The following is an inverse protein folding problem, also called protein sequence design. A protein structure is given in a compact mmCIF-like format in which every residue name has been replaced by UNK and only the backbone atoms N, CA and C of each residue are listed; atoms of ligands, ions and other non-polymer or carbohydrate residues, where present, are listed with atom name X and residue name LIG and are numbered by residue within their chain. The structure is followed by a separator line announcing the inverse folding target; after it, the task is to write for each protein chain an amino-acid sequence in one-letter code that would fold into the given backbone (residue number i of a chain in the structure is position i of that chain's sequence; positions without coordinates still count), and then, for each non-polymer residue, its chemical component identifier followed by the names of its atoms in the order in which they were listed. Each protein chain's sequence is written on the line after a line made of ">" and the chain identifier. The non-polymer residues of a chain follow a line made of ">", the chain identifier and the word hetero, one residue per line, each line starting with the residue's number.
data_IF_071952622245
#
_entry.id   IF_071952622245
#
_cell.length_a   1.000
_cell.length_b   1.000
_cell.length_c   1.000
_cell.angle_alpha   90.00
_cell.angle_beta   90.00
_cell.angle_gamma   90.00
#
_symmetry.space_group_name_H-M   'P 1'
#
loop_
_entity.id
_entity.type
_entity.pdbx_description
1 polymer ?
#
# COMPACT_ATOMS: atom_id res chain seq x y z
N UNK A 1 -14.50 -13.95 10.45
CA UNK A 1 -13.59 -14.27 9.39
C UNK A 1 -12.18 -13.89 9.35
N UNK A 2 -11.38 -14.07 10.20
CA UNK A 2 -10.16 -13.98 10.67
C UNK A 2 -9.00 -13.84 9.12
N UNK A 3 -8.42 -13.08 8.90
CA UNK A 3 -7.42 -12.96 7.80
C UNK A 3 -6.21 -12.24 8.99
N UNK A 4 -5.47 -13.30 9.94
CA UNK A 4 -4.39 -13.44 10.03
C UNK A 4 -4.03 -13.92 9.28
N UNK A 5 -3.25 -13.82 8.04
CA UNK A 5 -2.50 -14.01 7.36
C UNK A 5 -0.57 -13.73 7.90
N UNK A 6 -0.58 -14.78 8.27
CA UNK A 6 1.27 -14.36 8.83
C UNK A 6 1.85 -15.17 7.63
N UNK A 7 2.27 -13.99 6.69
CA UNK A 7 3.19 -14.04 5.26
C UNK A 7 4.83 -14.13 5.57
N UNK A 8 4.96 -15.39 6.38
CA UNK A 8 6.28 -15.41 6.86
C UNK A 8 7.73 -15.76 5.31
N UNK A 9 7.58 -14.48 4.78
CA UNK A 9 9.15 -14.54 3.81
C UNK A 9 10.24 -14.94 4.72
N UNK A 10 10.23 -15.60 4.66
CA UNK A 10 11.53 -16.03 5.02
C UNK A 10 12.80 -15.55 4.48
N UNK A 11 13.63 -14.84 4.76
CA UNK A 11 15.58 -14.40 4.36
C UNK A 11 16.42 -15.19 5.08
N UNK A 12 16.92 -15.88 4.98
CA UNK A 12 17.72 -16.87 5.35
C UNK A 12 19.08 -16.10 5.94
N UNK A 13 18.75 -15.02 7.27
CA UNK A 13 19.52 -14.40 7.77
C UNK A 13 18.99 -13.66 9.21
N UNK A 14 19.08 -14.30 9.69
CA UNK A 14 19.03 -13.86 11.37
C UNK A 14 18.22 -12.51 12.34
N UNK A 15 17.52 -11.54 11.35
CA UNK A 15 16.94 -10.52 12.05
C UNK A 15 15.49 -11.17 11.70
N UNK A 16 14.48 -11.06 13.13
CA UNK A 16 12.92 -10.60 13.23
C UNK A 16 12.87 -9.56 12.99
N UNK A 17 13.13 -8.81 11.90
CA UNK A 17 12.18 -7.27 11.07
C UNK A 17 10.53 -7.43 11.78
N UNK A 18 10.36 -7.07 12.53
CA UNK A 18 9.11 -6.61 13.74
C UNK A 18 8.38 -6.25 12.05
N UNK A 19 7.50 -6.83 11.62
CA UNK A 19 6.78 -6.21 10.35
C UNK A 19 5.71 -5.53 10.83
N UNK A 20 5.45 -4.24 11.00
CA UNK A 20 4.39 -3.95 11.63
C UNK A 20 3.64 -3.46 10.35
N UNK A 21 2.09 -4.01 10.38
CA UNK A 21 1.07 -3.67 9.60
C UNK A 21 0.41 -2.19 10.01
N UNK A 22 -0.17 -1.58 8.84
CA UNK A 22 -1.26 -0.77 8.99
C UNK A 22 -2.03 -0.89 8.54
N UNK A 23 -3.40 -0.63 8.71
CA UNK A 23 -4.29 -0.75 7.67
C UNK A 23 -5.34 0.62 7.98
N UNK A 24 -5.47 1.21 6.56
CA UNK A 24 -6.26 2.43 6.07
C UNK A 24 -7.57 2.57 5.40
N UNK A 25 -8.68 2.69 6.12
CA UNK A 25 -9.94 2.78 4.88
C UNK A 25 -10.12 4.50 4.93
N UNK A 26 -10.38 4.35 3.44
CA UNK A 26 -10.27 5.80 2.96
C UNK A 26 -10.87 6.11 2.08
N UNK A 27 -11.73 7.04 1.47
CA UNK A 27 -12.65 7.25 0.75
C UNK A 27 -11.73 7.40 -0.63
N UNK A 28 -12.33 7.70 -2.14
CA UNK A 28 -12.02 7.56 -3.06
C UNK A 28 -10.64 9.18 -3.16
N UNK A 29 -11.46 10.14 -2.65
CA UNK A 29 -10.66 11.38 -2.64
C UNK A 29 -9.49 11.58 -1.67
N UNK A 30 -9.14 10.36 -0.59
CA UNK A 30 -8.66 10.70 0.09
C UNK A 30 -7.63 9.56 0.21
N UNK A 31 -7.63 8.54 -1.17
CA UNK A 31 -6.51 7.28 -1.55
C UNK A 31 -5.17 8.21 -1.90
N UNK A 32 -5.05 9.12 -2.79
CA UNK A 32 -3.40 9.96 -3.23
C UNK A 32 -3.13 10.53 -2.10
N UNK A 33 -3.88 11.22 -1.35
CA UNK A 33 -3.69 12.02 -0.27
C UNK A 33 -2.64 11.25 0.89
N UNK A 34 -3.59 9.94 1.54
CA UNK A 34 -2.71 9.25 2.26
C UNK A 34 -1.89 8.21 2.19
N UNK A 35 -1.78 7.83 0.39
CA UNK A 35 -0.63 7.20 -0.07
C UNK A 35 0.41 8.22 -0.34
N UNK A 36 0.58 9.57 -0.60
CA UNK A 36 1.28 10.93 -0.43
C UNK A 36 2.24 11.01 1.28
N UNK A 37 0.87 10.94 1.85
CA UNK A 37 1.36 11.18 3.51
C UNK A 37 2.55 10.01 3.71
N UNK A 38 1.91 8.62 3.93
CA UNK A 38 2.80 7.09 4.11
C UNK A 38 4.07 7.23 3.24
N UNK A 39 4.28 7.98 2.25
CA UNK A 39 5.33 7.88 1.38
C UNK A 39 6.47 8.85 1.75
N UNK A 40 5.92 10.10 2.01
CA UNK A 40 6.44 11.18 3.22
C UNK A 40 6.96 10.92 4.36
N UNK A 41 6.28 9.90 4.91
CA UNK A 41 6.60 9.58 6.39
C UNK A 41 8.09 9.15 6.27
N UNK A 42 8.47 8.38 5.06
CA UNK A 42 9.51 6.96 4.93
C UNK A 42 9.68 6.00 5.67
N UNK A 43 8.96 5.20 6.85
CA UNK A 43 9.36 4.61 7.07
C UNK A 43 8.49 2.98 6.54
N UNK A 44 7.36 3.58 5.52
CA UNK A 44 7.03 2.14 4.78
C UNK A 44 7.58 1.56 3.69
N UNK A 45 7.68 0.02 3.58
CA UNK A 45 8.70 -0.23 2.46
C UNK A 45 7.47 -0.90 1.57
N UNK A 46 6.38 -1.17 1.48
CA UNK A 46 5.62 -1.62 1.19
C UNK A 46 3.99 -1.32 1.20
N UNK A 47 3.47 -0.92 0.37
CA UNK A 47 2.10 -0.09 0.29
C UNK A 47 1.29 -1.52 -0.59
N UNK A 48 -0.08 -1.72 0.10
CA UNK A 48 -0.98 -2.51 -1.22
C UNK A 48 -2.74 -2.02 -0.87
N UNK A 49 -2.93 -1.67 -1.94
CA UNK A 49 -4.06 -0.90 -2.35
C UNK A 49 -5.19 -2.14 -2.70
N UNK A 50 -6.25 -1.97 -1.97
CA UNK A 50 -7.44 -3.05 -2.22
C UNK A 50 -9.09 -2.41 -2.42
N UNK A 51 -9.73 -2.68 -3.20
CA UNK A 51 -10.65 -2.53 -3.28
C UNK A 51 -11.88 -2.42 -1.87
N UNK A 52 -13.56 -2.37 -2.32
CA UNK A 52 -14.18 -2.43 -1.51
C UNK A 52 -14.27 -3.83 -1.46
N UNK A 53 -13.88 -4.87 -2.47
CA UNK A 53 -14.51 -5.93 -2.62
C UNK A 53 -13.15 -6.69 -1.91
N UNK A 54 -12.15 -6.43 -1.30
CA UNK A 54 -10.73 -7.00 -0.61
C UNK A 54 -9.94 -7.63 -2.07
N UNK A 55 -10.14 -7.14 -3.34
CA UNK A 55 -8.80 -7.32 -4.26
C UNK A 55 -7.97 -6.58 -3.96
N UNK A 56 -6.81 -7.02 -4.82
CA UNK A 56 -5.87 -5.74 -4.46
C UNK A 56 -5.76 -5.55 -6.26
N UNK A 57 -5.79 -4.17 -5.78
CA UNK A 57 -5.77 -3.48 -7.21
C UNK A 57 -4.49 -3.14 -7.40
N UNK A 58 -3.29 -2.32 -6.53
CA UNK A 58 -2.27 -1.90 -6.42
C UNK A 58 -1.66 -2.75 -5.55
N UNK A 59 -0.31 -2.81 -5.73
CA UNK A 59 0.97 -3.38 -4.59
C UNK A 59 2.31 -2.79 -5.28
N UNK A 60 3.25 -1.89 -4.32
CA UNK A 60 4.18 -1.69 -4.46
C UNK A 60 4.74 -1.29 -3.42
N UNK A 61 6.42 -1.97 -3.63
CA UNK A 61 7.86 -1.24 -2.66
C UNK A 61 7.92 -0.24 -2.59
N UNK A 62 7.79 0.53 -1.52
CA UNK A 62 8.78 1.61 -1.52
C UNK A 62 10.19 1.84 -0.91
N UNK A 63 10.82 1.22 -1.92
CA UNK A 63 12.10 1.90 -2.09
C UNK A 63 12.72 3.06 -2.50
N UNK A 64 13.90 3.21 -2.20
CA UNK A 64 14.22 4.64 -2.17
C UNK A 64 14.55 4.90 -4.01
N UNK A 65 13.95 5.99 -4.71
CA UNK A 65 13.90 5.64 -6.46
C UNK A 65 12.63 5.38 -6.49
N UNK A 66 11.78 4.80 -6.36
CA UNK A 66 10.11 4.34 -6.70
C UNK A 66 9.35 5.83 -6.53
N UNK A 67 9.44 6.95 -6.01
CA UNK A 67 8.28 7.56 -5.60
C UNK A 67 7.61 8.20 -7.15
N UNK A 68 8.68 8.39 -8.22
CA UNK A 68 8.12 8.88 -9.58
C UNK A 68 7.53 7.83 -10.53
N UNK A 69 8.31 6.32 -10.33
CA UNK A 69 7.77 5.84 -10.90
C UNK A 69 6.81 4.61 -10.92
N UNK A 70 5.97 4.93 -9.69
CA UNK A 70 4.50 4.68 -8.87
C UNK A 70 3.10 5.75 -9.16
N UNK A 71 3.95 7.16 -9.10
CA UNK A 71 2.59 8.01 -9.17
C UNK A 71 2.37 8.71 -10.74
N UNK A 72 3.07 7.92 -11.70
CA UNK A 72 3.07 7.89 -12.99
C UNK A 72 1.82 7.29 -13.79
N UNK A 73 2.30 5.03 -12.97
CA UNK A 73 0.75 4.64 -13.41
C UNK A 73 -0.55 4.90 -12.41
N UNK A 74 -0.24 5.60 -11.80
CA UNK A 74 -1.60 6.26 -10.85
C UNK A 74 -2.47 6.82 -11.48
N UNK A 75 -1.51 7.89 -12.23
CA UNK A 75 -2.04 9.20 -12.70
C UNK A 75 -2.59 8.42 -14.37
N UNK A 76 -1.75 7.70 -15.15
CA UNK A 76 -2.47 7.36 -16.17
C UNK A 76 -3.85 6.27 -16.05
N UNK A 77 -3.76 6.02 -14.77
CA UNK A 77 -4.90 5.21 -14.70
C UNK A 77 -6.14 5.75 -13.73
N UNK A 78 -6.08 6.90 -13.68
CA UNK A 78 -6.94 7.82 -12.66
C UNK A 78 -8.21 8.21 -13.57
N UNK A 79 -8.08 8.08 -15.25
CA UNK A 79 -8.94 8.73 -15.89
C UNK A 79 -10.17 7.73 -16.30
N UNK A 80 -9.49 6.31 -16.26
CA UNK A 80 -10.50 4.77 -15.77
C UNK A 80 -11.13 4.24 -14.52
N UNK A 81 -9.89 4.42 -13.45
CA UNK A 81 -10.62 3.88 -12.13
C UNK A 81 -10.74 4.86 -11.31
N UNK A 82 -10.69 6.48 -11.50
CA UNK A 82 -12.34 7.16 -10.36
C UNK A 82 -13.49 7.02 -11.10
N UNK A 83 -13.74 6.28 -12.05
CA UNK A 83 -14.94 5.82 -11.71
C UNK A 83 -15.56 4.53 -11.40
N UNK A 84 -14.71 3.84 -10.66
CA UNK A 84 -14.93 2.42 -10.39
C UNK A 84 -14.53 2.36 -9.18
N UNK A 85 -13.78 3.32 -8.00
CA UNK A 85 -13.01 2.99 -6.80
C UNK A 85 -13.36 4.24 -5.72
N UNK A 86 -14.65 3.91 -5.53
CA UNK A 86 -15.46 4.68 -4.19
C UNK A 86 -14.76 4.54 -3.10
N UNK A 87 -14.10 3.66 -2.63
CA UNK A 87 -13.44 3.31 -1.31
C UNK A 87 -12.46 2.50 -1.33
N UNK A 88 -11.42 2.71 -0.43
CA UNK A 88 -10.24 1.80 -1.02
C UNK A 88 -9.87 1.16 0.45
N UNK A 89 -8.95 0.37 0.80
CA UNK A 89 -8.10 -0.57 1.89
C UNK A 89 -7.01 0.12 1.44
N UNK A 90 -6.09 0.62 2.22
CA UNK A 90 -4.94 0.53 2.05
C UNK A 90 -3.87 0.13 3.23
N UNK A 91 -3.14 -0.74 2.99
CA UNK A 91 -2.30 -2.07 4.04
C UNK A 91 -1.04 -1.42 4.01
N UNK A 92 -0.11 -1.05 5.12
CA UNK A 92 0.94 -0.41 4.66
C UNK A 92 2.36 -1.14 5.27
N UNK A 93 3.12 -1.98 4.85
CA UNK A 93 3.88 -2.32 5.98
C UNK A 93 5.55 -1.82 6.34
N UNK A 94 5.83 -1.37 7.65
CA UNK A 94 6.72 -0.61 7.37
C UNK A 94 7.97 -1.52 8.62
N UNK A 95 8.85 -0.81 8.12
CA UNK A 95 10.18 -1.58 8.68
C UNK A 95 10.28 -1.39 10.38
N UNK A 96 10.85 -2.18 11.36
CA UNK A 96 10.54 -2.45 11.97
C UNK A 96 11.78 -1.87 13.10
#
# INVERSE_FOLDING_TARGET
>A
MAYEKENSFKDEEGKKEEVREEVFRVSQDQIVNKVNEIIKEGNARRIIVQNEKGETVMEFPLTVGIVGAVLAPILAAAGALAALVTRATIIVEKKG
#
